data_IF_459093126461
#
_entry.id   IF_459093126461
#
_cell.length_a   1.000
_cell.length_b   1.000
_cell.length_c   1.000
_cell.angle_alpha   90.00
_cell.angle_beta   90.00
_cell.angle_gamma   90.00
#
_symmetry.space_group_name_H-M   'P 1'
#
loop_
_entity.id
_entity.type
_entity.pdbx_description
1 polymer ?
#
# COMPACT_ATOMS: atom_id res chain seq x y z
N UNK A 1 -26.08 -13.45 20.60
CA UNK A 1 -24.17 -14.85 20.47
C UNK A 1 -24.49 -15.30 19.57
N UNK A 2 -23.52 -15.77 18.99
CA UNK A 2 -23.85 -17.18 18.00
C UNK A 2 -23.53 -18.27 18.55
N UNK A 3 -24.72 -18.94 18.76
CA UNK A 3 -24.47 -20.28 19.30
C UNK A 3 -23.26 -21.26 19.28
N UNK A 4 -23.03 -21.01 17.36
CA UNK A 4 -21.75 -22.42 17.13
C UNK A 4 -20.37 -21.19 17.52
N UNK A 5 -19.98 -19.83 17.05
CA UNK A 5 -18.91 -19.53 16.93
C UNK A 5 -18.61 -18.58 18.68
N UNK A 6 -19.69 -18.38 19.58
CA UNK A 6 -19.80 -17.49 20.52
C UNK A 6 -19.62 -16.08 20.28
N UNK A 7 -19.65 -15.53 19.20
CA UNK A 7 -19.46 -13.83 18.99
C UNK A 7 -20.74 -13.31 19.42
N UNK A 8 -20.63 -12.47 19.52
CA UNK A 8 -21.48 -11.30 20.14
C UNK A 8 -21.21 -9.74 19.63
N UNK A 9 -22.50 -9.57 18.54
CA UNK A 9 -22.17 -8.19 17.97
C UNK A 9 -22.59 -6.78 19.00
N UNK A 10 -22.46 -5.69 18.74
CA UNK A 10 -23.31 -4.39 19.81
C UNK A 10 -24.48 -4.51 19.02
N UNK A 11 -25.37 -4.17 20.05
CA UNK A 11 -26.87 -3.47 19.78
C UNK A 11 -26.62 -2.72 19.26
N UNK A 12 -27.38 -2.81 17.95
CA UNK A 12 -27.75 -1.97 16.80
C UNK A 12 -28.04 -0.48 16.82
N UNK A 13 -27.47 0.30 16.53
CA UNK A 13 -27.85 2.10 16.90
C UNK A 13 -27.67 2.73 15.74
N UNK A 14 -28.72 3.86 15.51
CA UNK A 14 -28.06 4.39 14.29
C UNK A 14 -26.78 4.81 13.37
N UNK A 15 -25.97 5.50 14.21
CA UNK A 15 -24.65 5.32 14.43
C UNK A 15 -23.68 4.32 13.64
N UNK A 16 -24.21 3.02 14.20
CA UNK A 16 -23.51 1.71 14.05
C UNK A 16 -23.86 1.65 12.49
N UNK A 17 -24.42 2.16 11.45
CA UNK A 17 -24.86 2.33 9.97
C UNK A 17 -24.39 3.03 9.72
N UNK A 18 -23.78 3.93 10.24
CA UNK A 18 -23.15 5.65 9.43
C UNK A 18 -21.81 5.25 9.45
N UNK A 19 -21.49 5.47 8.22
CA UNK A 19 -20.10 5.54 7.62
C UNK A 19 -19.15 7.01 7.81
N UNK A 20 -20.15 7.92 8.32
CA UNK A 20 -19.27 9.17 8.97
C UNK A 20 -19.29 8.96 10.37
N UNK A 21 -19.68 8.16 11.14
CA UNK A 21 -19.49 7.71 12.86
C UNK A 21 -18.49 7.16 13.06
N UNK A 22 -17.52 7.22 14.06
CA UNK A 22 -16.09 6.35 14.07
C UNK A 22 -17.21 4.48 14.71
N UNK A 23 -18.57 4.73 15.26
CA UNK A 23 -18.66 3.60 15.50
C UNK A 23 -19.10 2.74 14.41
N UNK A 24 -19.87 3.49 12.89
CA UNK A 24 -19.95 2.72 11.93
C UNK A 24 -18.95 2.49 10.87
N UNK A 25 -18.34 3.42 10.75
CA UNK A 25 -17.04 3.44 9.68
C UNK A 25 -16.01 2.61 10.19
N UNK A 26 -15.52 1.71 8.91
CA UNK A 26 -15.09 0.93 8.63
C UNK A 26 -13.67 1.33 8.92
N UNK A 27 -12.56 0.50 9.92
CA UNK A 27 -11.46 1.47 10.19
C UNK A 27 -10.19 1.16 9.18
N UNK A 28 -10.09 0.45 8.11
CA UNK A 28 -9.22 0.55 7.12
C UNK A 28 -9.52 1.54 6.24
N UNK A 29 -10.57 2.30 6.17
CA UNK A 29 -10.42 3.30 5.16
C UNK A 29 -11.62 5.03 5.83
N UNK A 30 -11.55 4.61 7.16
CA UNK A 30 -11.86 5.75 7.72
C UNK A 30 -13.46 6.20 7.02
N UNK A 31 -14.67 4.82 6.55
CA UNK A 31 -15.70 5.61 5.92
C UNK A 31 -15.84 6.28 4.60
N UNK A 32 -14.29 6.05 4.01
CA UNK A 32 -13.93 6.49 2.65
C UNK A 32 -14.46 5.64 1.48
N UNK A 33 -14.54 4.50 1.82
CA UNK A 33 -14.37 2.95 1.10
C UNK A 33 -13.72 2.97 -0.13
N UNK A 34 -12.70 3.37 0.16
CA UNK A 34 -11.55 3.38 -1.07
C UNK A 34 -10.26 3.53 -0.07
N UNK A 35 -8.76 3.34 -0.50
CA UNK A 35 -7.77 3.20 0.28
C UNK A 35 -7.11 4.07 -1.16
N UNK A 36 -5.77 4.80 -1.09
CA UNK A 36 -5.25 5.63 -1.67
C UNK A 36 -3.45 4.19 -1.52
N UNK A 37 -3.55 3.35 -2.93
CA UNK A 37 -2.72 2.63 -2.86
C UNK A 37 -1.33 2.97 -3.90
N UNK A 38 -0.44 2.65 -3.72
CA UNK A 38 1.07 2.45 -4.71
C UNK A 38 0.39 2.00 -5.77
N UNK A 39 0.48 2.29 -6.90
CA UNK A 39 -0.19 1.86 -8.60
C UNK A 39 1.57 1.27 -9.03
N UNK A 40 1.31 -0.01 -9.10
CA UNK A 40 2.64 -0.44 -9.69
C UNK A 40 3.17 0.17 -11.04
N UNK A 41 1.90 -0.45 -12.41
CA UNK A 41 2.54 0.39 -13.08
C UNK A 41 2.76 1.61 -13.45
N UNK A 42 2.61 2.67 -12.29
CA UNK A 42 2.57 4.11 -12.52
C UNK A 42 4.13 4.35 -11.86
N UNK A 43 4.65 3.17 -10.98
CA UNK A 43 6.40 3.35 -10.68
C UNK A 43 6.89 2.85 -11.31
N UNK A 44 6.69 1.83 -12.59
CA UNK A 44 7.46 0.91 -13.54
C UNK A 44 6.54 1.23 -14.64
N UNK A 45 6.32 1.86 -15.27
CA UNK A 45 5.51 1.83 -16.15
C UNK A 45 6.42 1.22 -17.61
N UNK A 46 7.84 1.08 -18.00
CA UNK A 46 8.20 -0.37 -18.69
C UNK A 46 9.31 -0.77 -17.98
N UNK A 47 8.91 -2.50 -17.63
CA UNK A 47 9.75 -3.40 -17.15
C UNK A 47 10.96 -3.59 -17.81
N UNK A 48 11.05 -3.18 -18.98
CA UNK A 48 12.44 -3.29 -20.08
C UNK A 48 13.62 -2.24 -19.76
N UNK A 49 13.03 -0.86 -19.28
CA UNK A 49 14.03 -0.39 -18.74
C UNK A 49 14.99 -0.25 -17.65
N UNK A 50 16.08 0.03 -17.24
CA UNK A 50 17.14 -0.38 -16.69
C UNK A 50 16.72 0.46 -15.76
N UNK A 51 17.19 0.13 -14.31
CA UNK A 51 17.18 1.11 -13.35
C UNK A 51 17.85 2.44 -13.53
N UNK A 52 19.02 2.10 -13.89
CA UNK A 52 19.94 3.45 -13.98
C UNK A 52 19.62 4.12 -14.69
N UNK A 53 18.88 4.03 -15.97
CA UNK A 53 18.28 5.07 -16.99
C UNK A 53 16.98 5.74 -16.48
N UNK A 54 16.32 4.99 -15.56
CA UNK A 54 15.04 5.59 -15.02
C UNK A 54 14.00 4.63 -14.65
N UNK A 55 14.11 3.49 -15.15
CA UNK A 55 13.09 2.26 -15.09
C UNK A 55 12.02 2.59 -13.96
N UNK A 56 12.46 3.02 -12.91
CA UNK A 56 11.89 3.51 -11.57
C UNK A 56 11.50 4.99 -11.61
N UNK A 57 9.84 5.30 -11.74
CA UNK A 57 10.14 6.43 -12.40
C UNK A 57 9.79 7.97 -11.30
N UNK A 58 9.47 7.20 -10.19
CA UNK A 58 9.90 8.11 -8.94
C UNK A 58 11.24 8.44 -8.48
N UNK A 59 12.43 7.30 -8.67
CA UNK A 59 13.83 7.50 -8.34
C UNK A 59 14.62 8.22 -9.61
N UNK A 60 13.48 8.36 -10.93
CA UNK A 60 14.71 8.80 -11.72
C UNK A 60 15.28 8.08 -11.99
N UNK A 61 16.30 8.93 -13.22
CA UNK A 61 17.87 8.15 -13.57
C UNK A 61 18.72 8.30 -12.50
N UNK A 62 20.01 7.48 -12.87
CA UNK A 62 21.02 7.52 -11.55
C UNK A 62 21.15 8.51 -11.14
N UNK A 63 21.50 8.97 -9.70
CA UNK A 63 22.19 9.84 -8.96
C UNK A 63 23.06 9.15 -8.31
N UNK A 64 24.11 9.87 -7.83
CA UNK A 64 25.07 9.10 -6.48
C UNK A 64 23.96 9.50 -5.22
N UNK A 65 23.86 8.92 -4.33
CA UNK A 65 22.79 9.46 -3.47
C UNK A 65 22.77 7.97 -2.73
N UNK A 66 22.05 8.25 -1.97
CA UNK A 66 21.47 7.24 -0.36
C UNK A 66 20.22 6.21 -1.41
N UNK A 67 19.39 6.27 -1.81
CA UNK A 67 18.40 5.98 -2.65
C UNK A 67 19.30 4.53 -3.55
N UNK A 68 19.90 5.25 -4.78
CA UNK A 68 20.88 3.89 -5.60
C UNK A 68 21.98 3.41 -4.89
N UNK A 69 22.71 3.94 -3.79
CA UNK A 69 23.37 2.58 -2.73
C UNK A 69 22.35 1.91 -2.14
N UNK A 70 21.20 1.93 -1.66
CA UNK A 70 19.86 1.12 -1.67
C UNK A 70 20.05 0.07 -2.73
N UNK A 71 19.58 0.39 -3.69
CA UNK A 71 19.29 -0.32 -5.09
C UNK A 71 20.51 -1.20 -5.18
N UNK A 72 21.89 -0.77 -5.46
CA UNK A 72 23.26 -1.52 -5.49
C UNK A 72 23.16 -2.52 -4.49
N UNK A 73 23.08 -2.28 -3.39
CA UNK A 73 23.18 -3.57 -1.77
C UNK A 73 22.15 -3.77 -2.50
N UNK A 74 21.12 -3.67 -2.96
CA UNK A 74 20.21 -4.77 -2.86
C UNK A 74 20.21 -5.62 -4.19
N UNK A 75 20.98 -5.25 -5.38
CA UNK A 75 21.14 -6.24 -6.51
C UNK A 75 22.01 -6.82 -6.16
N UNK A 76 23.39 -6.51 -5.16
CA UNK A 76 24.50 -7.17 -5.34
C UNK A 76 24.01 -8.47 -4.07
N UNK A 77 22.77 -8.32 -3.23
CA UNK A 77 22.68 -9.53 -2.50
C UNK A 77 21.81 -10.60 -3.35
N UNK A 78 20.95 -9.95 -4.02
CA UNK A 78 19.90 -10.78 -4.96
C UNK A 78 20.84 -11.23 -6.51
N UNK A 79 21.83 -10.87 -6.80
CA UNK A 79 22.66 -11.40 -7.91
C UNK A 79 22.07 -11.29 -9.02
N UNK A 80 21.51 -9.83 -9.06
CA UNK A 80 20.78 -9.25 -10.61
C UNK A 80 21.65 -8.10 -10.75
N UNK A 81 22.65 -7.72 -10.78
CA UNK A 81 23.48 -6.58 -10.88
C UNK A 81 24.27 -6.95 -12.49
#
# INVERSE_FOLDING_TARGET
>A
MCPTTGIAYPNPEPNSFSFNSPKGMCQDCSGLGMKHEVNLNKVIPNDSVSIHVGGIKPAGSFKNNWTFKQFESIAQRYKFL
#
